data_IF_944156986523
#
_entry.id   IF_944156986523
#
_cell.length_a   1.000
_cell.length_b   1.000
_cell.length_c   1.000
_cell.angle_alpha   90.00
_cell.angle_beta   90.00
_cell.angle_gamma   90.00
#
_symmetry.space_group_name_H-M   'P 1'
#
loop_
_entity.id
_entity.type
_entity.pdbx_description
1 polymer ?
#
# COMPACT_ATOMS: atom_id res chain seq x y z
N UNK A 1 -14.97 -23.17 -21.62
CA UNK A 1 -14.98 -22.08 -22.08
C UNK A 1 -14.81 -21.53 -20.58
N UNK A 2 -14.05 -21.66 -19.80
CA UNK A 2 -13.58 -21.05 -18.59
C UNK A 2 -14.32 -19.94 -17.85
N UNK A 3 -15.18 -19.17 -16.92
CA UNK A 3 -15.14 -17.97 -16.67
C UNK A 3 -14.39 -17.42 -16.05
N UNK A 4 -13.87 -16.28 -16.10
CA UNK A 4 -13.05 -15.18 -15.89
C UNK A 4 -13.55 -14.41 -14.50
N UNK A 5 -13.86 -14.71 -13.32
CA UNK A 5 -14.04 -14.68 -12.31
C UNK A 5 -13.40 -14.10 -10.95
N UNK A 6 -13.24 -13.16 -10.85
CA UNK A 6 -12.26 -12.45 -9.21
C UNK A 6 -11.07 -12.24 -9.44
N UNK A 7 -10.36 -11.50 -9.99
CA UNK A 7 -9.66 -10.60 -9.35
C UNK A 7 -9.82 -9.89 -8.47
N UNK A 8 -9.34 -9.78 -7.17
CA UNK A 8 -10.52 -8.47 -6.12
C UNK A 8 -10.12 -7.36 -5.97
N UNK A 9 -11.88 -6.68 -6.25
CA UNK A 9 -11.35 -5.38 -6.59
C UNK A 9 -11.07 -4.48 -5.87
N UNK A 10 -9.69 -4.32 -6.51
CA UNK A 10 -8.78 -3.09 -5.46
C UNK A 10 -9.07 -2.04 -5.32
N UNK A 11 -10.45 -1.52 -5.63
CA UNK A 11 -11.42 -0.34 -5.24
C UNK A 11 -11.25 -0.75 -3.37
N UNK A 12 -11.63 -2.03 -3.27
CA UNK A 12 -11.89 -2.49 -1.78
C UNK A 12 -10.82 -2.68 -0.79
N UNK A 13 -9.90 -2.46 -1.18
CA UNK A 13 -8.37 -2.32 -0.46
C UNK A 13 -8.47 -0.69 -0.05
N UNK A 14 -8.89 0.48 -0.93
CA UNK A 14 -8.69 1.63 -0.66
C UNK A 14 -9.47 2.16 0.55
N UNK A 15 -11.05 1.51 -0.25
CA UNK A 15 -12.70 1.90 0.54
C UNK A 15 -12.46 1.18 1.56
N UNK A 16 -11.81 -0.31 2.42
CA UNK A 16 -11.62 -0.94 3.10
C UNK A 16 -11.04 0.11 4.46
N UNK A 17 -9.73 0.61 3.92
CA UNK A 17 -8.58 1.47 4.72
C UNK A 17 -9.12 2.78 5.22
N UNK A 18 -9.60 3.35 3.91
CA UNK A 18 -9.99 5.34 4.63
C UNK A 18 -11.61 5.31 4.95
N UNK A 19 -12.58 4.32 4.28
CA UNK A 19 -13.89 4.64 4.93
C UNK A 19 -14.03 4.88 6.15
N UNK A 20 -13.31 4.16 6.64
CA UNK A 20 -13.46 4.06 8.80
C UNK A 20 -13.24 5.35 9.32
N UNK A 21 -12.14 6.33 8.54
CA UNK A 21 -11.41 7.68 9.35
C UNK A 21 -12.15 8.47 8.17
N UNK A 22 -12.84 8.47 7.24
CA UNK A 22 -13.38 9.34 5.81
C UNK A 22 -13.30 10.85 6.49
N UNK A 23 -13.72 10.77 7.25
CA UNK A 23 -14.13 12.40 7.83
C UNK A 23 -12.58 13.00 8.33
N UNK A 24 -11.62 12.42 8.79
CA UNK A 24 -10.49 12.75 9.70
C UNK A 24 -9.66 12.85 8.12
N UNK A 25 -10.00 12.01 7.59
CA UNK A 25 -9.14 12.20 6.04
C UNK A 25 -9.21 13.51 4.87
N UNK A 26 -10.61 13.89 4.62
CA UNK A 26 -11.10 14.96 4.41
C UNK A 26 -10.76 16.23 4.89
N UNK A 27 -10.96 16.10 6.75
CA UNK A 27 -11.09 17.54 7.04
C UNK A 27 -9.19 17.82 7.45
N UNK A 28 -8.35 16.59 7.35
CA UNK A 28 -6.61 17.36 7.42
C UNK A 28 -6.17 18.19 6.58
N UNK A 29 -5.67 19.25 7.04
CA UNK A 29 -4.99 20.35 6.46
C UNK A 29 -3.84 20.20 6.09
N UNK A 30 -3.10 18.88 6.36
CA UNK A 30 -1.81 18.54 5.94
C UNK A 30 -1.81 16.99 4.51
N UNK A 31 -0.52 16.63 4.40
CA UNK A 31 -0.70 15.42 3.82
C UNK A 31 -1.21 15.29 2.09
N UNK A 32 -0.82 16.20 1.52
CA UNK A 32 -1.14 15.48 0.02
C UNK A 32 -0.28 14.05 -0.13
N UNK A 33 -1.58 13.22 -1.47
CA UNK A 33 -1.31 12.08 -2.05
C UNK A 33 -0.44 12.39 -3.30
N UNK A 34 0.61 11.91 -2.98
CA UNK A 34 1.94 11.31 -3.65
C UNK A 34 1.83 10.25 -4.85
N UNK A 35 1.83 9.95 -5.81
CA UNK A 35 1.88 9.50 -6.80
C UNK A 35 2.13 7.82 -6.43
N UNK A 36 3.27 8.06 -5.70
CA UNK A 36 3.43 6.54 -5.03
C UNK A 36 3.00 6.30 -3.78
N UNK A 37 2.52 7.16 -3.43
CA UNK A 37 1.32 6.75 -1.94
C UNK A 37 -0.02 6.42 -2.46
N UNK A 38 -0.51 6.95 -3.88
CA UNK A 38 -1.57 6.27 -4.81
C UNK A 38 -1.83 5.18 -5.25
N UNK A 39 -0.21 4.65 -5.46
CA UNK A 39 -0.02 3.26 -5.90
C UNK A 39 -0.14 2.19 -4.67
N UNK A 40 0.09 2.65 -3.46
CA UNK A 40 0.33 1.55 -2.07
C UNK A 40 -1.20 1.48 -1.78
N UNK A 41 -2.02 2.82 -1.86
CA UNK A 41 -3.17 2.61 -1.50
C UNK A 41 -4.47 2.21 -2.10
N UNK A 42 -4.39 1.73 -3.40
CA UNK A 42 -5.35 1.54 -4.63
C UNK A 42 -4.64 0.02 -4.60
N UNK A 43 -3.30 -0.52 -4.06
CA UNK A 43 -2.78 -1.71 -5.18
C UNK A 43 -2.05 -1.64 -6.42
N UNK A 44 -2.25 -0.56 -6.82
CA UNK A 44 -2.44 -0.20 -8.30
C UNK A 44 -0.70 0.54 -8.63
N UNK A 45 -0.70 0.63 -10.48
CA UNK A 45 0.76 0.75 -10.62
C UNK A 45 1.49 -0.73 -10.88
N UNK A 46 3.00 0.11 -9.70
CA UNK A 46 4.25 -0.75 -10.65
C UNK A 46 3.94 -2.08 -10.00
N UNK A 47 3.05 -2.98 -8.83
CA UNK A 47 2.75 -4.11 -8.46
C UNK A 47 2.62 -5.13 -9.69
N UNK A 48 3.43 -5.97 -9.21
CA UNK A 48 3.06 -7.42 -10.68
C UNK A 48 1.78 -8.36 -9.95
N UNK A 49 1.22 -7.92 -9.12
CA UNK A 49 -0.22 -8.37 -8.64
C UNK A 49 -1.03 -7.62 -9.48
N UNK A 50 -1.12 -6.42 -9.58
CA UNK A 50 -1.77 -5.62 -10.86
C UNK A 50 -1.55 -5.85 -12.10
N UNK A 51 -0.57 -5.88 -12.30
CA UNK A 51 0.22 -5.69 -13.66
C UNK A 51 0.09 -7.26 -14.58
N UNK A 52 -0.10 -8.17 -13.65
CA UNK A 52 -0.29 -9.23 -14.00
C UNK A 52 -1.75 -9.14 -14.53
N UNK A 53 -2.87 -9.06 -13.63
CA UNK A 53 -4.35 -8.80 -13.49
C UNK A 53 -4.81 -8.12 -14.80
N UNK A 54 -4.09 -6.94 -14.90
CA UNK A 54 -3.96 -5.93 -16.83
C UNK A 54 -3.23 -6.31 -17.50
N UNK A 55 -2.76 -8.20 -17.61
CA UNK A 55 -1.91 -8.65 -18.75
C UNK A 55 -0.72 -8.02 -19.43
N UNK A 56 -0.25 -7.09 -18.18
CA UNK A 56 1.21 -6.57 -18.55
C UNK A 56 2.62 -6.97 -18.34
N UNK A 57 2.00 -7.98 -17.17
CA UNK A 57 2.92 -8.86 -16.63
C UNK A 57 2.81 -10.58 -16.52
N UNK A 58 3.82 -11.44 -17.37
CA UNK A 58 3.07 -13.29 -17.12
C UNK A 58 2.78 -13.80 -16.07
N UNK A 59 3.56 -12.85 -14.85
CA UNK A 59 3.59 -13.52 -13.25
C UNK A 59 3.65 -12.38 -12.67
N UNK A 60 2.60 -12.32 -11.42
CA UNK A 60 2.83 -11.33 -10.54
C UNK A 60 3.91 -11.84 -9.15
N UNK A 61 4.67 -12.50 -9.62
CA UNK A 61 6.52 -12.55 -8.69
C UNK A 61 7.11 -11.70 -8.38
N UNK A 62 7.10 -10.91 -6.93
CA UNK A 62 8.12 -10.33 -6.02
C UNK A 62 9.71 -10.48 -6.91
N UNK A 63 10.28 -9.11 -7.48
CA UNK A 63 11.77 -9.32 -7.73
C UNK A 63 12.89 -8.61 -7.37
N UNK A 64 12.36 -8.50 -5.38
CA UNK A 64 13.12 -8.07 -4.57
C UNK A 64 13.56 -9.11 -3.82
N UNK A 65 12.40 -10.12 -3.21
CA UNK A 65 12.49 -11.18 -2.83
C UNK A 65 11.87 -12.56 -4.13
N UNK A 66 12.85 -13.63 -3.64
CA UNK A 66 12.58 -15.02 -4.31
C UNK A 66 11.65 -15.67 -3.99
N UNK A 67 9.95 -14.60 -3.39
CA UNK A 67 8.88 -15.42 -2.80
C UNK A 67 7.91 -14.56 -3.83
N UNK A 68 6.64 -14.22 -2.71
CA UNK A 68 4.87 -13.84 -2.63
C UNK A 68 5.06 -13.15 -3.78
N UNK A 69 3.51 -12.98 -4.07
CA UNK A 69 2.82 -12.17 -5.53
C UNK A 69 3.31 -10.68 -4.50
N UNK A 70 4.26 -10.20 -5.42
CA UNK A 70 4.28 -8.51 -6.04
C UNK A 70 3.32 -7.62 -5.61
N UNK A 71 2.19 -7.59 -4.25
CA UNK A 71 1.33 -7.05 -4.21
C UNK A 71 1.69 -5.66 -3.32
N UNK A 72 0.72 -4.39 -3.19
CA UNK A 72 1.35 -3.25 -2.08
C UNK A 72 1.30 -3.85 -0.83
N UNK A 73 0.48 -4.80 0.22
CA UNK A 73 0.48 -5.06 1.12
C UNK A 73 1.72 -6.00 1.24
N UNK A 74 2.05 -6.75 -0.01
CA UNK A 74 3.47 -7.45 0.53
C UNK A 74 4.92 -6.56 0.80
N UNK A 75 4.69 -5.46 -0.05
CA UNK A 75 5.46 -4.36 -0.18
C UNK A 75 5.53 -3.38 0.84
N UNK A 76 4.30 -3.06 1.48
CA UNK A 76 3.91 -2.01 3.15
C UNK A 76 4.76 -3.24 3.83
N UNK A 77 4.94 -4.35 4.02
CA UNK A 77 4.44 -5.10 5.43
C UNK A 77 5.55 -6.55 5.58
N UNK A 78 5.87 -7.30 4.08
CA UNK A 78 6.21 -8.48 4.21
C UNK A 78 7.52 -8.42 3.43
N UNK A 79 7.73 -7.98 2.46
CA UNK A 79 8.65 -8.01 1.95
C UNK A 79 10.05 -7.72 2.13
N UNK A 80 11.05 -8.65 2.56
CA UNK A 80 12.16 -8.94 3.33
C UNK A 80 13.38 -7.92 2.69
N UNK A 81 13.14 -7.59 1.20
CA UNK A 81 14.00 -6.40 0.85
C UNK A 81 13.73 -5.15 1.36
N UNK A 82 12.45 -4.71 2.06
CA UNK A 82 12.66 -3.01 2.26
C UNK A 82 12.12 -3.39 4.01
N UNK A 83 12.61 -4.61 4.54
CA UNK A 83 12.44 -4.81 5.88
C UNK A 83 13.31 -3.66 6.88
N UNK A 84 14.08 -3.07 6.85
CA UNK A 84 14.52 -1.53 7.18
C UNK A 84 14.00 -0.65 7.28
N UNK A 85 12.85 -0.30 5.99
CA UNK A 85 11.86 0.36 6.02
C UNK A 85 10.44 0.64 6.23
N UNK A 86 10.44 -0.85 6.34
CA UNK A 86 8.97 -1.06 7.53
C UNK A 86 9.50 -1.41 8.91
N UNK A 87 10.77 -1.59 9.47
CA UNK A 87 10.86 -0.98 10.34
C UNK A 87 10.98 0.54 11.33
N UNK A 88 11.28 1.23 10.23
CA UNK A 88 11.44 2.68 10.00
C UNK A 88 10.03 3.33 10.43
N UNK A 89 8.91 2.98 9.52
CA UNK A 89 7.57 3.19 9.25
C UNK A 89 7.18 2.45 10.53
N UNK A 90 6.96 1.59 10.79
CA UNK A 90 6.56 1.13 12.46
C UNK A 90 6.97 1.94 13.49
N UNK A 91 8.11 2.88 13.66
CA UNK A 91 8.65 3.56 14.69
C UNK A 91 7.41 5.17 14.96
N UNK A 92 6.79 5.57 13.12
CA UNK A 92 5.90 5.88 13.33
C UNK A 92 4.24 6.02 13.11
N UNK A 93 3.98 4.64 12.93
CA UNK A 93 2.34 4.03 12.69
C UNK A 93 2.26 3.14 13.52
N UNK A 94 3.23 2.62 14.24
CA UNK A 94 2.90 1.27 15.28
C UNK A 94 3.33 0.36 14.58
N UNK A 95 3.22 -1.28 15.03
CA UNK A 95 3.53 -2.73 14.57
C UNK A 95 2.50 -3.01 13.72
N UNK A 96 1.51 -2.68 13.47
CA UNK A 96 0.54 -3.24 12.72
C UNK A 96 0.16 -2.41 11.13
N UNK A 97 1.05 -3.04 10.33
CA UNK A 97 1.28 -2.56 9.20
C UNK A 97 0.26 -2.95 7.81
N UNK A 98 -0.78 -3.05 8.62
CA UNK A 98 -2.30 -3.70 7.75
C UNK A 98 -2.38 -2.51 7.26
N UNK A 99 -2.72 -2.20 5.52
CA UNK A 99 -3.34 -0.59 5.28
C UNK A 99 -4.02 0.01 6.21
N UNK A 100 -5.13 -0.51 6.63
CA UNK A 100 -6.15 -0.23 7.73
C UNK A 100 -5.48 0.77 8.84
N UNK A 101 -4.58 0.57 9.46
CA UNK A 101 -3.96 0.48 10.90
C UNK A 101 -3.19 1.83 10.52
N UNK A 102 -2.53 1.75 9.53
CA UNK A 102 -1.29 2.70 8.69
C UNK A 102 -2.32 4.38 8.33
N UNK A 103 -3.40 3.87 8.05
CA UNK A 103 -4.31 4.84 7.27
C UNK A 103 -4.54 5.26 8.53
N UNK A 104 -5.15 4.88 9.57
CA UNK A 104 -5.92 5.44 10.60
C UNK A 104 -4.84 5.81 11.60
N UNK A 105 -3.69 5.79 11.84
CA UNK A 105 -2.44 6.15 12.14
C UNK A 105 -2.20 7.57 11.20
N UNK A 106 -2.25 7.42 10.30
CA UNK A 106 -1.39 8.78 9.50
C UNK A 106 -2.38 9.73 9.50
N UNK A 107 -3.82 9.74 9.45
CA UNK A 107 -4.63 10.51 9.13
C UNK A 107 -4.76 11.48 10.54
N UNK A 108 -4.51 11.13 11.42
CA UNK A 108 -3.79 11.43 12.67
C UNK A 108 -2.92 12.76 13.48
N UNK A 109 -1.60 12.67 12.44
CA UNK A 109 -0.65 12.84 12.60
C UNK A 109 0.49 13.20 11.17
N UNK A 110 0.95 14.41 11.40
CA UNK A 110 1.48 14.97 10.30
C UNK A 110 3.47 14.50 10.16
N UNK A 111 3.54 13.48 11.36
CA UNK A 111 4.79 12.82 11.05
C UNK A 111 4.37 11.37 10.88
N UNK A 112 3.50 11.44 11.21
CA UNK A 112 2.84 9.38 10.88
C UNK A 112 2.45 10.09 8.83
N UNK A 113 1.97 10.52 8.89
CA UNK A 113 1.79 10.85 7.15
C UNK A 113 3.11 11.02 6.56
N UNK A 114 4.16 11.67 6.55
CA UNK A 114 4.86 12.23 6.09
C UNK A 114 5.95 10.77 6.17
N UNK A 115 6.03 10.28 7.03
CA UNK A 115 6.86 8.58 7.24
C UNK A 115 6.73 7.52 6.20
N UNK A 116 5.03 7.56 6.59
CA UNK A 116 4.29 7.24 5.01
C UNK A 116 4.44 7.16 3.68
N UNK A 117 4.54 8.41 3.28
CA UNK A 117 4.93 9.44 2.21
C UNK A 117 6.50 9.00 1.80
N UNK A 118 7.44 8.68 2.76
CA UNK A 118 8.74 8.85 2.58
C UNK A 118 8.97 7.44 2.35
N UNK A 119 8.33 6.63 2.42
CA UNK A 119 8.13 4.94 2.74
C UNK A 119 7.71 4.95 1.21
N UNK A 120 6.74 5.25 1.05
CA UNK A 120 6.42 4.90 -0.43
C UNK A 120 6.97 5.76 -1.44
N UNK A 121 7.80 6.50 -1.28
CA UNK A 121 9.00 7.30 -2.32
C UNK A 121 10.24 6.25 -2.41
N UNK A 122 10.58 5.48 -1.20
CA UNK A 122 11.89 4.92 -1.03
C UNK A 122 11.59 3.19 -1.46
N UNK A 123 10.25 2.73 -1.58
CA UNK A 123 10.22 1.37 -1.88
C UNK A 123 9.56 0.82 -3.68
N UNK A 124 8.89 2.71 -3.71
CA UNK A 124 7.92 2.18 -5.17
C UNK A 124 8.90 3.46 -6.65
#
# INVERSE_FOLDING_TARGET
MAESADSPPLWRRTVGAIQPCLEQWLDREWGEVSYRMTQVLTGHGCFGEYLCWIKKKCTARCHHCNGNVDSAQHTLAECPAWAGRCRALTHAVGADLSLPAVVVVMVGSEEAWRAFASFCEEVI
#
